data_IF_913574300989
#
_entry.id   IF_913574300989
#
_cell.length_a   1.000
_cell.length_b   1.000
_cell.length_c   1.000
_cell.angle_alpha   90.00
_cell.angle_beta   90.00
_cell.angle_gamma   90.00
#
_symmetry.space_group_name_H-M   'P 1'
#
loop_
_entity.id
_entity.type
_entity.pdbx_description
1 polymer ?
#
# COMPACT_ATOMS: atom_id res chain seq x y z
N UNK A 1 7.56 -5.34 -3.28
CA UNK A 1 7.95 -4.38 -4.11
C UNK A 1 9.41 -4.16 -4.36
N UNK A 2 9.68 -4.21 -5.95
CA UNK A 2 11.17 -3.83 -6.44
C UNK A 2 10.92 -2.38 -6.43
N UNK A 3 12.37 -1.57 -6.09
CA UNK A 3 12.47 -0.15 -6.56
C UNK A 3 13.98 -0.22 -6.36
N UNK A 4 14.09 0.98 -7.72
CA UNK A 4 15.47 1.80 -6.65
C UNK A 4 15.67 2.81 -7.16
N UNK A 5 16.77 2.79 -5.73
CA UNK A 5 16.57 4.52 -4.86
C UNK A 5 17.48 5.24 -6.51
N UNK A 6 16.65 6.69 -6.39
CA UNK A 6 17.30 8.09 -6.91
C UNK A 6 17.84 8.44 -6.26
N UNK A 7 17.44 9.03 -4.59
CA UNK A 7 18.31 10.19 -3.77
C UNK A 7 18.35 9.24 -3.01
N UNK A 8 19.21 9.55 -1.71
CA UNK A 8 19.53 9.44 -0.35
C UNK A 8 19.93 10.41 0.40
N UNK A 9 19.41 10.43 1.12
CA UNK A 9 19.87 12.10 2.18
C UNK A 9 19.27 11.54 3.72
N UNK A 10 20.50 12.15 4.67
CA UNK A 10 20.70 11.79 5.81
C UNK A 10 18.78 12.47 6.17
N UNK A 11 18.34 12.73 7.82
CA UNK A 11 17.09 13.45 8.28
C UNK A 11 18.01 14.50 8.50
N UNK A 12 16.93 15.56 9.33
CA UNK A 12 17.74 16.64 10.24
C UNK A 12 18.72 16.34 11.47
N UNK A 13 18.51 15.06 12.15
CA UNK A 13 19.75 14.90 12.95
C UNK A 13 20.99 13.93 12.46
N UNK A 14 20.73 12.93 11.37
CA UNK A 14 21.07 12.34 11.17
C UNK A 14 21.31 10.49 11.63
N UNK A 15 20.20 10.47 12.31
CA UNK A 15 19.72 9.54 12.74
C UNK A 15 19.60 8.23 12.01
N UNK A 16 18.84 8.69 10.91
CA UNK A 16 18.06 7.82 9.82
C UNK A 16 18.46 8.75 8.22
N UNK A 17 17.97 7.54 7.37
CA UNK A 17 18.24 7.98 6.25
C UNK A 17 16.50 8.04 4.95
N UNK A 18 16.76 9.41 4.55
CA UNK A 18 15.68 9.16 3.41
C UNK A 18 15.37 8.61 2.32
N UNK A 19 15.17 7.99 1.85
CA UNK A 19 15.21 7.02 0.68
C UNK A 19 14.48 7.75 -0.28
N UNK A 20 14.12 8.10 -1.83
CA UNK A 20 13.11 8.57 -2.51
C UNK A 20 13.64 7.68 -3.47
N UNK A 21 12.68 6.64 -3.50
CA UNK A 21 12.96 5.16 -4.96
C UNK A 21 11.93 5.11 -6.10
N UNK A 22 12.51 5.02 -6.98
CA UNK A 22 11.07 4.51 -8.56
C UNK A 22 10.78 2.91 -8.02
N UNK A 23 9.35 3.02 -8.13
CA UNK A 23 9.16 1.50 -7.98
C UNK A 23 9.19 0.81 -9.38
N UNK A 24 9.71 -0.12 -9.19
CA UNK A 24 9.48 -0.80 -10.89
C UNK A 24 8.59 -1.67 -10.87
N UNK A 25 7.88 -2.66 -9.57
CA UNK A 25 7.65 -3.49 -9.91
C UNK A 25 6.49 -3.66 -8.42
N UNK A 26 5.14 -3.82 -8.23
CA UNK A 26 4.31 -4.20 -7.06
C UNK A 26 4.24 -5.95 -7.32
N UNK A 27 4.38 -6.50 -6.87
CA UNK A 27 3.94 -7.97 -6.71
C UNK A 27 2.80 -7.96 -5.41
N UNK A 28 2.02 -8.71 -6.09
CA UNK A 28 0.66 -9.07 -5.24
C UNK A 28 0.48 -10.57 -5.06
N UNK A 29 -0.27 -10.93 -3.88
CA UNK A 29 -1.14 -12.54 -4.30
C UNK A 29 -2.02 -12.20 -5.22
N UNK A 30 -2.20 -13.42 -6.00
CA UNK A 30 -3.33 -13.23 -6.95
C UNK A 30 -4.41 -13.48 -6.28
N UNK A 31 -4.78 -14.48 -4.95
CA UNK A 31 -6.11 -13.83 -4.11
C UNK A 31 -6.51 -12.20 -3.76
N UNK A 32 -5.33 -11.87 -3.31
CA UNK A 32 -5.86 -10.12 -3.20
C UNK A 32 -6.45 -9.31 -4.31
N UNK A 33 -5.64 -9.53 -5.40
CA UNK A 33 -5.95 -8.99 -6.93
C UNK A 33 -7.67 -8.82 -7.38
N UNK A 34 -7.88 -7.80 -7.77
CA UNK A 34 -9.41 -7.79 -8.49
C UNK A 34 -9.19 -8.58 -9.84
N UNK A 35 -10.16 -9.79 -10.39
CA UNK A 35 -9.88 -10.49 -11.31
C UNK A 35 -10.05 -9.56 -12.93
N UNK A 36 -8.89 -9.81 -13.89
CA UNK A 36 -8.80 -9.08 -15.18
C UNK A 36 -8.62 -7.97 -14.67
N UNK A 37 -8.26 -7.02 -13.39
CA UNK A 37 -7.23 -5.91 -13.27
C UNK A 37 -6.00 -5.67 -12.30
N UNK A 38 -4.68 -5.08 -12.42
CA UNK A 38 -4.22 -4.62 -11.24
C UNK A 38 -4.46 -4.36 -10.25
N UNK A 39 -5.68 -3.84 -9.48
CA UNK A 39 -6.04 -3.23 -8.56
C UNK A 39 -6.23 -4.47 -7.71
N UNK A 40 -5.43 -3.81 -5.84
CA UNK A 40 -5.78 -4.44 -4.73
C UNK A 40 -7.23 -4.28 -4.41
N UNK A 41 -7.93 -5.70 -3.77
CA UNK A 41 -9.20 -5.78 -3.58
C UNK A 41 -9.01 -5.25 -2.10
N UNK A 42 -9.58 -4.19 -1.48
CA UNK A 42 -9.34 -3.84 -0.59
C UNK A 42 -10.04 -4.50 0.75
N UNK A 43 -11.20 -4.99 0.73
CA UNK A 43 -11.67 -5.97 1.73
C UNK A 43 -11.12 -7.69 1.65
N UNK A 44 -10.08 -7.90 0.59
CA UNK A 44 -8.91 -8.98 0.78
C UNK A 44 -8.11 -8.49 1.52
N UNK A 45 -7.46 -7.05 1.15
CA UNK A 45 -6.01 -6.84 2.28
C UNK A 45 -6.28 -6.84 3.42
N UNK A 46 -5.00 -7.55 4.14
CA UNK A 46 -4.88 -7.50 5.33
C UNK A 46 -3.70 -6.63 5.86
N UNK A 47 -3.37 -5.25 5.71
CA UNK A 47 -2.52 -4.84 6.19
C UNK A 47 -2.15 -4.45 7.97
N UNK A 48 -0.81 -4.79 7.73
CA UNK A 48 -0.20 -4.60 9.54
C UNK A 48 -0.71 -3.06 9.87
N UNK A 49 -1.00 -2.51 10.77
CA UNK A 49 -1.31 -0.79 11.31
C UNK A 49 -0.38 -1.14 12.32
N UNK A 50 0.66 -0.08 12.25
CA UNK A 50 1.71 0.41 13.72
C UNK A 50 1.01 1.56 14.03
N UNK A 51 0.12 1.85 15.25
CA UNK A 51 0.01 2.73 15.92
C UNK A 51 0.34 2.90 16.93
N UNK A 52 1.44 4.03 17.67
CA UNK A 52 1.76 4.02 18.93
C UNK A 52 2.30 2.73 19.44
N UNK A 53 3.38 2.24 18.60
CA UNK A 53 3.67 0.93 19.35
C UNK A 53 2.68 -0.15 19.73
N UNK A 54 1.80 -0.39 19.47
CA UNK A 54 1.18 -1.51 19.08
C UNK A 54 0.33 -1.77 17.41
N UNK A 55 0.12 -2.61 16.98
CA UNK A 55 0.01 -3.43 16.19
C UNK A 55 -1.55 -3.82 16.06
N UNK A 56 -2.60 -3.37 14.84
CA UNK A 56 -3.70 -3.32 14.64
C UNK A 56 -4.03 -4.00 13.12
N UNK A 57 -5.29 -4.64 12.95
CA UNK A 57 -5.88 -4.85 11.78
C UNK A 57 -6.47 -3.96 11.32
N UNK A 58 -7.34 -3.92 10.24
CA UNK A 58 -8.19 -3.22 9.54
C UNK A 58 -9.89 -3.27 9.61
N UNK A 59 -10.67 -2.40 10.12
CA UNK A 59 -11.84 -2.93 10.68
C UNK A 59 -12.45 -2.42 9.14
N UNK A 60 -14.11 -2.68 9.41
CA UNK A 60 -14.86 -2.91 7.39
C UNK A 60 -14.28 -1.35 6.87
N UNK A 61 -14.59 -1.26 5.91
CA UNK A 61 -14.55 -0.25 4.81
C UNK A 61 -15.76 0.48 5.26
N UNK A 62 -15.51 2.03 5.57
CA UNK A 62 -16.02 3.33 5.37
C UNK A 62 -16.77 3.88 4.77
N UNK A 63 -16.11 3.56 3.56
CA UNK A 63 -16.33 4.09 1.70
C UNK A 63 -14.84 4.79 1.08
N UNK A 64 -15.38 5.07 0.04
CA UNK A 64 -14.20 5.30 -0.95
C UNK A 64 -14.52 6.49 -1.48
N UNK A 65 -13.07 7.59 -1.90
CA UNK A 65 -13.20 8.65 -3.25
C UNK A 65 -13.41 8.92 -4.20
N UNK A 66 -14.11 9.56 -4.91
CA UNK A 66 -14.75 9.72 -6.17
C UNK A 66 -13.58 9.23 -6.91
N UNK A 67 -12.60 9.19 -6.56
CA UNK A 67 -11.02 8.85 -7.05
C UNK A 67 -10.88 7.46 -7.71
N UNK A 68 -11.33 6.45 -6.84
CA UNK A 68 -11.69 5.10 -6.55
C UNK A 68 -11.43 4.33 -8.45
N UNK A 69 -10.22 3.62 -8.40
CA UNK A 69 -10.66 3.10 -9.90
C UNK A 69 -10.89 1.49 -9.70
N UNK A 70 -10.70 1.03 -8.33
CA UNK A 70 -11.09 -0.18 -7.98
C UNK A 70 -12.31 -0.55 -8.40
N UNK A 71 -12.58 -1.91 -8.75
CA UNK A 71 -13.32 -2.14 -9.40
C UNK A 71 -14.49 -2.95 -8.37
N UNK A 72 -16.05 -2.66 -8.38
CA UNK A 72 -16.61 -3.16 -7.31
C UNK A 72 -17.62 -4.20 -7.84
N UNK A 73 -17.80 -5.34 -7.39
CA UNK A 73 -18.59 -6.55 -7.75
C UNK A 73 -20.08 -5.62 -8.11
N UNK A 74 -20.85 -5.91 -9.32
CA UNK A 74 -21.91 -5.19 -9.51
C UNK A 74 -23.03 -5.09 -8.50
N UNK A 75 -23.26 -3.99 -8.06
CA UNK A 75 -25.04 -4.27 -7.12
C UNK A 75 -26.15 -4.72 -8.40
#
# INVERSE_FOLDING_TARGET
MEARTVRVRPDASDDFLIVEAHVLKVHADPRIVVPGTQHIDPALWSPLIYNFRHYFGLGPELGQSFRSQTPRPGR
#
